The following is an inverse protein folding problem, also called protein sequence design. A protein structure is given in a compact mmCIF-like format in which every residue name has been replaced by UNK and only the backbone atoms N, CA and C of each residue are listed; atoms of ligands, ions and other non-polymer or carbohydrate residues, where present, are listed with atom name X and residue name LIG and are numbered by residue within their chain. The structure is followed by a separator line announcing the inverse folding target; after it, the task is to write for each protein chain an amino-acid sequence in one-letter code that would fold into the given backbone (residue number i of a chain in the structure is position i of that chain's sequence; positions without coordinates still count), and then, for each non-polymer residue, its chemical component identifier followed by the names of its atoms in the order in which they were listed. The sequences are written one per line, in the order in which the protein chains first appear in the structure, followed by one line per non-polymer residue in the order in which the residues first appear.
data_IF_923849355110
#
_entry.id   IF_923849355110
#
_cell.length_a   1.000
_cell.length_b   1.000
_cell.length_c   1.000
_cell.angle_alpha   90.00
_cell.angle_beta   90.00
_cell.angle_gamma   90.00
#
_symmetry.space_group_name_H-M   'P 1'
#
loop_
_entity.id
_entity.type
_entity.pdbx_description
1 polymer ?
#
# COMPACT_ATOMS: atom_id res chain seq x y z
N UNK A 1 -20.07 -0.17 5.64
CA UNK A 1 -20.85 -0.33 4.39
C UNK A 1 -20.16 0.44 3.87
N UNK A 2 -19.47 1.63 3.78
CA UNK A 2 -18.63 2.29 2.70
C UNK A 2 -17.27 1.57 2.30
N UNK A 3 -16.76 1.29 2.87
CA UNK A 3 -15.50 0.29 1.91
C UNK A 3 -15.50 -0.16 1.05
N UNK A 4 -16.71 -0.94 0.97
CA UNK A 4 -17.08 -2.23 0.04
C UNK A 4 -17.85 -1.63 -1.22
N UNK A 5 -18.24 -0.53 -1.13
CA UNK A 5 -19.10 0.17 -2.11
C UNK A 5 -18.31 0.25 -3.32
N UNK A 6 -18.53 -0.24 -4.57
CA UNK A 6 -18.48 -0.22 -6.06
C UNK A 6 -19.15 0.70 -6.45
N UNK A 7 -18.23 1.85 -6.67
CA UNK A 7 -18.87 2.91 -8.07
C UNK A 7 -18.60 2.84 -9.47
N UNK A 8 -19.36 2.53 -10.42
CA UNK A 8 -19.07 1.87 -11.71
C UNK A 8 -18.03 1.06 -11.47
N UNK A 9 -17.01 1.86 -12.42
CA UNK A 9 -16.07 0.41 -12.48
C UNK A 9 -14.49 1.10 -11.69
N UNK A 10 -14.61 2.04 -10.81
CA UNK A 10 -13.82 1.85 -9.60
C UNK A 10 -13.23 1.12 -8.79
N UNK A 11 -11.73 1.36 -8.09
CA UNK A 11 -11.54 0.55 -7.34
C UNK A 11 -12.87 0.80 -5.94
N UNK A 12 -12.86 -0.30 -5.17
CA UNK A 12 -13.67 -0.06 -3.37
C UNK A 12 -12.29 0.71 -2.71
N UNK A 13 -12.76 1.37 -1.59
CA UNK A 13 -11.62 1.76 -1.27
C UNK A 13 -11.19 1.12 -0.09
N UNK A 14 -11.46 -0.51 -0.01
CA UNK A 14 -11.23 -1.79 0.82
C UNK A 14 -9.95 -2.24 -0.40
N UNK A 15 -10.29 -2.47 -1.93
CA UNK A 15 -9.47 -2.70 -2.37
C UNK A 15 -8.39 -2.06 -2.77
N UNK A 16 -8.22 -0.81 -2.63
CA UNK A 16 -7.12 0.60 -2.24
C UNK A 16 -6.72 0.14 -0.91
N UNK A 17 -7.20 0.25 -0.36
CA UNK A 17 -6.50 -0.04 0.93
C UNK A 17 -5.35 -1.36 0.95
N UNK A 18 -5.67 -2.74 0.47
CA UNK A 18 -5.32 -3.33 0.31
C UNK A 18 -4.16 -3.69 -0.48
N UNK A 19 -4.25 -2.98 -1.37
CA UNK A 19 -3.17 -2.25 -2.73
C UNK A 19 -2.12 -1.74 -2.43
N UNK A 20 -2.58 -0.77 -1.52
CA UNK A 20 -1.61 0.00 -0.67
C UNK A 20 -0.43 -0.41 0.54
N UNK A 21 -1.25 -1.52 1.06
CA UNK A 21 -0.58 -2.42 1.84
C UNK A 21 0.51 -3.71 1.19
N UNK A 22 -0.31 -3.94 0.00
CA UNK A 22 0.72 -4.91 -0.80
C UNK A 22 1.97 -4.56 -0.95
N UNK A 23 2.07 -3.57 -1.46
CA UNK A 23 3.40 -3.02 -1.59
C UNK A 23 4.23 -2.86 -0.68
N UNK A 24 3.55 -2.11 0.47
CA UNK A 24 4.60 -1.76 1.38
C UNK A 24 5.16 -2.81 2.40
N UNK A 25 4.02 -4.43 2.64
CA UNK A 25 4.30 -5.67 3.19
C UNK A 25 5.46 -6.33 1.87
N UNK A 26 5.59 -5.54 0.84
CA UNK A 26 6.48 -6.22 -0.27
C UNK A 26 8.18 -5.60 0.30
N UNK A 27 8.22 -4.00 0.33
CA UNK A 27 9.09 -3.44 0.44
C UNK A 27 9.65 -3.65 1.71
N UNK A 28 8.73 -4.05 2.46
CA UNK A 28 9.03 -4.23 4.40
C UNK A 28 10.37 -5.93 4.60
N UNK A 29 9.55 -6.90 3.50
CA UNK A 29 10.61 -7.73 3.29
C UNK A 29 11.81 -7.81 3.23
N UNK A 30 11.82 -6.86 1.57
CA UNK A 30 13.19 -6.65 1.39
C UNK A 30 14.20 -5.91 2.45
N UNK A 31 13.40 -4.61 3.58
CA UNK A 31 14.38 -4.35 4.29
C UNK A 31 14.24 -5.21 5.48
N UNK A 32 14.24 -6.26 5.85
CA UNK A 32 14.36 -7.10 6.39
C UNK A 32 15.39 -8.34 5.70
N UNK A 33 15.80 -8.38 4.63
CA UNK A 33 16.83 -8.99 3.98
C UNK A 33 16.03 -10.10 3.11
N UNK A 34 15.09 -10.14 3.12
CA UNK A 34 14.27 -11.02 1.81
C UNK A 34 14.43 -10.72 0.84
N UNK A 35 13.88 -11.59 -0.23
CA UNK A 35 13.37 -11.24 -1.61
C UNK A 35 12.57 -10.06 -2.03
N UNK A 36 12.27 -9.43 -3.18
CA UNK A 36 11.36 -8.90 -3.42
C UNK A 36 10.13 -9.92 -4.21
N UNK A 37 9.14 -10.41 -3.75
CA UNK A 37 8.17 -11.49 -4.33
C UNK A 37 6.90 -10.74 -4.65
N UNK A 38 6.59 -9.65 -4.40
CA UNK A 38 5.43 -8.90 -5.07
C UNK A 38 5.15 -8.93 -6.11
N UNK A 39 4.43 -9.25 -6.81
CA UNK A 39 3.53 -9.14 -8.11
C UNK A 39 2.59 -8.45 -8.65
N UNK A 40 2.67 -7.52 -9.46
CA UNK A 40 1.64 -6.84 -9.85
C UNK A 40 -0.16 -7.73 -9.91
N UNK A 41 -0.23 -9.32 -10.59
CA UNK A 41 -0.99 -9.79 -10.83
C UNK A 41 -1.64 -9.73 -9.30
N UNK A 42 -1.08 -10.03 -8.69
CA UNK A 42 -1.52 -10.34 -6.93
C UNK A 42 -1.96 -8.91 -6.26
N UNK A 43 -1.58 -7.58 -6.64
CA UNK A 43 -1.91 -6.08 -5.97
C UNK A 43 -3.45 -5.67 -5.82
N UNK A 44 -4.07 -6.51 -6.55
CA UNK A 44 -5.79 -6.83 -6.44
C UNK A 44 -6.50 -7.65 -6.33
N UNK A 45 -5.59 -8.87 -5.79
CA UNK A 45 -6.01 -10.16 -4.96
C UNK A 45 -6.62 -9.96 -3.67
N UNK A 46 -7.60 -9.13 -3.40
CA UNK A 46 -8.29 -9.12 -2.39
C UNK A 46 -9.35 -10.05 -2.15
N UNK A 47 -9.93 -10.94 -0.91
CA UNK A 47 -10.49 -11.55 -0.85
C UNK A 47 -11.83 -10.91 -0.35
N UNK A 48 -13.06 -11.20 -0.60
CA UNK A 48 -14.32 -10.60 -0.38
C UNK A 48 -13.98 -9.77 1.39
N UNK A 49 -14.49 -9.00 1.46
CA UNK A 49 -14.45 -8.01 2.84
C UNK A 49 -15.94 -8.39 3.38
N UNK A 50 -16.63 -9.38 4.38
CA UNK A 50 -18.09 -9.61 4.57
C UNK A 50 -18.13 -9.21 5.65
N UNK A 51 -16.82 -8.62 6.73
CA UNK A 51 -17.82 -8.21 8.23
C UNK A 51 -16.67 -6.84 8.69
N UNK A 52 -17.20 -6.40 9.65
CA UNK A 52 -16.62 -5.12 10.00
C UNK A 52 -15.00 -5.18 10.34
N UNK A 53 -14.87 -6.81 11.11
CA UNK A 53 -14.27 -7.38 12.05
C UNK A 53 -13.05 -7.39 11.06
N UNK A 54 -13.44 -7.99 9.48
CA UNK A 54 -12.47 -8.03 8.54
C UNK A 54 -11.92 -6.69 8.22
N UNK A 55 -12.63 -5.69 7.99
CA UNK A 55 -12.08 -4.29 7.73
C UNK A 55 -11.24 -3.89 8.69
N UNK A 56 -11.90 -3.61 9.70
CA UNK A 56 -10.82 -3.30 10.96
C UNK A 56 -9.14 -3.81 10.74
N UNK A 57 -9.71 -5.46 10.55
CA UNK A 57 -8.21 -5.93 10.34
C UNK A 57 -7.19 -5.61 9.00
N UNK A 58 -8.00 -5.38 8.28
CA UNK A 58 -6.81 -4.91 6.93
C UNK A 58 -6.68 -3.57 7.59
N UNK A 59 -7.47 -2.85 7.78
CA UNK A 59 -6.75 -1.07 8.66
C UNK A 59 -5.67 -1.63 9.42
N UNK A 60 -5.66 -2.33 10.56
CA UNK A 60 -4.97 -2.54 11.59
C UNK A 60 -3.45 -3.02 10.92
N UNK A 61 -3.87 -4.00 9.68
CA UNK A 61 -2.68 -4.48 8.99
C UNK A 61 -1.94 -3.49 8.64
N UNK A 62 -2.75 -2.37 7.44
CA UNK A 62 -2.15 -1.28 6.81
C UNK A 62 -0.59 -0.17 7.76
N UNK A 63 -2.10 0.35 8.91
CA UNK A 63 -1.27 0.55 10.12
C UNK A 63 -0.05 0.36 10.50
N UNK A 64 0.05 -1.28 11.14
CA UNK A 64 1.19 -1.74 11.62
C UNK A 64 2.23 -1.85 10.63
N UNK A 65 1.85 -2.51 9.28
CA UNK A 65 3.04 -2.23 8.77
C UNK A 65 3.82 -0.67 7.87
N UNK A 66 2.76 0.71 8.21
CA UNK A 66 3.11 1.48 7.86
C UNK A 66 4.34 2.25 8.98
N UNK A 67 3.89 1.76 10.09
CA UNK A 67 4.46 2.26 11.32
C UNK A 67 6.31 1.51 11.25
N UNK A 68 5.49 -0.17 10.79
CA UNK A 68 7.22 -0.74 10.28
C UNK A 68 7.88 -0.62 9.52
N UNK A 69 7.17 -0.01 8.63
CA UNK A 69 8.32 0.41 7.29
C UNK A 69 9.11 1.52 7.96
N UNK A 70 8.02 2.67 8.02
CA UNK A 70 8.90 4.00 8.95
C UNK A 70 9.86 3.90 9.84
N UNK A 71 9.82 2.92 10.29
CA UNK A 71 10.84 2.62 11.65
C UNK A 71 12.04 1.82 10.90
N UNK A 72 11.95 0.66 9.97
CA UNK A 72 13.23 0.50 8.98
C UNK A 72 14.13 1.58 8.36
N UNK A 73 12.66 2.44 8.15
CA UNK A 73 13.63 3.97 7.39
C UNK A 73 14.30 4.28 8.15
N UNK A 74 13.58 4.80 9.12
CA UNK A 74 14.45 5.68 10.49
C UNK A 74 15.91 4.86 10.54
N UNK A 75 16.25 3.58 10.89
CA UNK A 75 17.14 2.68 11.07
C UNK A 75 18.20 2.79 9.93
N UNK A 76 17.75 2.57 8.56
CA UNK A 76 18.42 3.10 7.40
C UNK A 76 19.76 4.11 7.66
N UNK A 77 20.88 3.22 7.04
CA UNK A 77 22.16 4.21 7.09
C UNK A 77 22.20 5.22 5.40
N UNK A 78 22.45 6.57 5.73
CA UNK A 78 21.89 7.24 4.50
C UNK A 78 22.80 6.67 3.57
N UNK A 79 24.10 6.03 3.70
CA UNK A 79 24.97 5.53 2.93
C UNK A 79 24.15 4.26 1.59
N UNK A 80 23.23 3.99 2.04
CA UNK A 80 22.25 2.63 1.67
C UNK A 80 21.13 3.49 0.41
N UNK A 81 20.77 4.79 0.95
CA UNK A 81 19.91 5.49 0.38
C UNK A 81 20.19 5.59 -1.37
N UNK A 82 21.77 5.71 -1.75
CA UNK A 82 22.15 5.69 -3.36
C UNK A 82 22.15 4.55 -3.55
N UNK A 83 22.35 3.18 -2.71
CA UNK A 83 22.29 1.89 -3.49
C UNK A 83 21.64 1.47 -4.41
N UNK A 84 21.73 0.57 -5.22
CA UNK A 84 20.85 0.43 -6.28
C UNK A 84 19.69 -0.92 -5.56
N UNK A 85 18.56 -0.63 -5.72
CA UNK A 85 17.70 -1.52 -4.87
C UNK A 85 17.51 -3.03 -5.66
N UNK A 86 16.55 -3.86 -5.40
CA UNK A 86 16.86 -5.29 -5.66
C UNK A 86 17.15 -5.50 -7.29
N UNK A 87 16.94 -4.54 -8.04
CA UNK A 87 17.29 -4.52 -9.41
C UNK A 87 17.60 -3.14 -10.20
N UNK A 88 18.37 -2.89 -10.90
CA UNK A 88 18.36 -1.29 -11.58
C UNK A 88 17.42 -0.93 -11.97
N UNK A 89 16.52 -1.67 -12.60
CA UNK A 89 15.16 -1.29 -12.93
C UNK A 89 14.24 -0.45 -11.91
N UNK A 90 14.46 -0.38 -10.92
CA UNK A 90 13.33 -0.54 -9.65
C UNK A 90 14.61 1.01 -8.90
N UNK A 91 15.37 1.46 -9.92
CA UNK A 91 16.37 2.73 -9.03
C UNK A 91 17.11 2.55 -7.81
N UNK A 92 17.01 3.47 -7.18
CA UNK A 92 17.92 3.45 -5.98
C UNK A 92 17.20 3.20 -4.73
N UNK A 93 17.15 2.54 -3.65
CA UNK A 93 16.86 2.72 -2.56
C UNK A 93 15.86 4.02 -2.14
N UNK A 94 16.49 5.50 -2.10
CA UNK A 94 15.52 6.18 -2.21
C UNK A 94 14.75 6.79 -3.01
N UNK A 95 14.79 6.25 -4.25
CA UNK A 95 13.59 6.34 -5.62
C UNK A 95 12.37 5.37 -5.40
N UNK A 96 13.05 4.22 -4.58
CA UNK A 96 11.93 3.50 -4.92
C UNK A 96 10.97 3.94 -3.59
N UNK A 97 11.83 4.31 -2.25
CA UNK A 97 11.05 5.06 -1.01
C UNK A 97 10.06 5.98 -1.68
N UNK A 98 10.38 6.91 -2.28
CA UNK A 98 9.70 8.20 -2.89
C UNK A 98 8.97 7.89 -3.55
N UNK A 99 8.76 7.14 -4.68
CA UNK A 99 8.20 6.02 -5.53
C UNK A 99 7.26 5.38 -4.98
N UNK A 100 7.10 4.93 -3.84
CA UNK A 100 6.44 4.01 -2.67
C UNK A 100 5.00 5.07 -2.08
N UNK A 101 6.00 5.95 -1.59
CA UNK A 101 5.55 7.24 -0.71
C UNK A 101 4.03 8.14 -1.73
N UNK A 102 4.79 8.39 -3.32
CA UNK A 102 4.16 8.98 -4.18
C UNK A 102 2.84 8.22 -4.49
N UNK A 103 3.05 6.93 -4.48
CA UNK A 103 1.77 5.88 -4.83
C UNK A 103 0.76 5.49 -3.75
N UNK A 104 1.26 5.83 -2.56
CA UNK A 104 0.38 5.97 -0.82
C UNK A 104 -0.79 7.06 -1.60
N UNK A 105 -0.08 8.52 -1.71
CA UNK A 105 -0.63 9.50 -1.65
C UNK A 105 -1.76 9.60 -2.81
N UNK A 106 -1.15 9.19 -3.96
CA UNK A 106 -2.38 8.78 -5.39
C UNK A 106 -3.38 8.15 -4.83
N UNK A 107 -3.10 6.82 -4.08
CA UNK A 107 -4.40 6.30 -4.15
C UNK A 107 -5.19 6.49 -2.99
N UNK A 108 -4.47 7.37 -1.61
CA UNK A 108 -5.49 8.06 -0.68
C UNK A 108 -6.46 9.29 -1.36
N UNK A 109 -5.55 10.12 -2.49
CA UNK A 109 -6.30 10.37 -3.66
C UNK A 109 -7.68 10.28 -4.21
N UNK A 110 -7.52 8.59 -4.64
CA UNK A 110 -8.78 7.85 -5.04
C UNK A 110 -9.65 7.17 -4.19
N UNK A 111 -9.15 7.21 -2.72
CA UNK A 111 -10.04 6.35 -1.49
C UNK A 111 -10.96 7.75 -1.36
N UNK A 112 -10.56 9.14 -1.25
CA UNK A 112 -11.36 10.78 -0.77
C UNK A 112 -12.14 11.11 -1.66
N UNK A 113 -12.28 10.56 -2.85
CA UNK A 113 -12.70 11.02 -4.37
C UNK A 113 -13.84 9.94 -4.03
N UNK A 114 -14.12 8.76 -3.93
CA UNK A 114 -14.33 7.55 -3.51
C UNK A 114 -15.53 7.76 -2.59
N UNK A 115 -14.57 8.31 -1.89
CA UNK A 115 -15.61 8.33 -0.41
C UNK A 115 -16.70 9.42 -0.43
N UNK A 116 -16.51 10.54 -0.95
CA UNK A 116 -17.16 11.81 -1.48
C UNK A 116 -18.01 11.38 -2.47
N UNK A 117 -18.17 10.54 -3.33
CA UNK A 117 -19.03 9.88 -4.15
C UNK A 117 -20.14 9.06 -3.79
N UNK A 118 -19.79 8.04 -2.62
CA UNK A 118 -20.40 7.06 -1.75
C UNK A 118 -21.49 8.14 -0.83
N UNK A 119 -20.75 9.56 -0.19
CA UNK A 119 -21.37 9.93 0.68
C UNK A 119 -22.77 11.12 -0.30
N UNK A 120 -22.53 11.22 -1.57
CA UNK A 120 -22.89 12.10 -2.41
C UNK A 120 -24.24 11.47 -3.03
N UNK A 121 -24.55 10.07 -3.20
CA UNK A 121 -25.29 9.19 -3.91
C UNK A 121 -25.98 8.68 -2.53
N UNK A 122 -25.89 8.83 -1.21
CA UNK A 122 -26.80 8.60 -0.34
C UNK A 122 -27.20 9.69 0.58
#
# INVERSE_FOLDING_TARGET
EQATTKIADLNTIAMLTFHIDYYIAGIINVFEGGELEIKDKYSFDLPPIESQEQWEALLNKLCNDSEKFATLLEQMPDSKMNEVFVDEKYGTYLRNIDGMIEHVYYHLGQITLIKKLILFKN
#
